data_IF_999772490159
#
_entry.id   IF_999772490159
#
_cell.length_a   1.000
_cell.length_b   1.000
_cell.length_c   1.000
_cell.angle_alpha   90.00
_cell.angle_beta   90.00
_cell.angle_gamma   90.00
#
_symmetry.space_group_name_H-M   'P 1'
#
loop_
_entity.id
_entity.type
_entity.pdbx_description
1 polymer ?
#
# COMPACT_ATOMS: atom_id res chain seq x y z
N UNK A 1 14.87 5.39 9.53
CA UNK A 1 14.90 4.19 9.44
C UNK A 1 15.72 3.31 9.38
N UNK A 2 15.53 1.49 8.56
CA UNK A 2 16.21 0.79 8.34
C UNK A 2 15.32 0.07 7.17
N UNK A 3 16.04 -0.10 5.99
CA UNK A 3 15.25 -1.31 5.64
C UNK A 3 15.51 -2.79 5.43
N UNK A 4 14.66 -3.40 5.46
CA UNK A 4 15.02 -4.90 6.00
C UNK A 4 15.08 -6.24 4.95
N UNK A 5 14.25 -5.47 3.67
CA UNK A 5 14.27 -6.12 3.09
C UNK A 5 13.57 -5.12 1.29
N UNK A 6 13.93 -5.57 0.17
CA UNK A 6 13.43 -5.43 -1.25
C UNK A 6 13.52 -6.33 -2.36
N UNK A 7 12.71 -6.02 -3.26
CA UNK A 7 12.32 -6.27 -4.37
C UNK A 7 11.89 -6.34 -5.46
N UNK A 8 12.13 -6.66 -6.28
CA UNK A 8 11.17 -6.52 -7.78
C UNK A 8 11.13 -7.58 -8.83
N UNK A 9 9.67 -7.91 -9.43
CA UNK A 9 9.17 -8.87 -10.29
C UNK A 9 8.19 -8.14 -11.69
N UNK A 10 7.68 -8.68 -12.07
CA UNK A 10 6.97 -8.09 -13.28
C UNK A 10 6.16 -9.07 -13.35
N UNK A 11 4.89 -8.05 -13.75
CA UNK A 11 3.18 -8.79 -14.28
C UNK A 11 3.15 -9.53 -15.00
N UNK A 12 4.03 -9.56 -16.11
CA UNK A 12 4.33 -11.12 -17.45
C UNK A 12 2.66 -10.62 -18.17
N UNK A 13 2.19 -11.99 -18.32
CA UNK A 13 1.15 -11.85 -19.13
C UNK A 13 -0.42 -11.55 -18.95
N UNK A 14 -0.84 -10.11 -19.27
CA UNK A 14 -2.10 -9.39 -18.83
C UNK A 14 -2.43 -9.27 -19.85
N UNK A 15 -3.97 -8.64 -19.85
CA UNK A 15 -4.91 -8.54 -20.60
C UNK A 15 -4.52 -7.21 -21.62
N UNK A 16 -3.57 -6.56 -21.37
CA UNK A 16 -2.75 -5.72 -22.03
C UNK A 16 -1.62 -5.34 -21.25
N UNK A 17 -0.45 -4.69 -22.40
CA UNK A 17 0.87 -4.41 -21.86
C UNK A 17 0.74 -3.50 -20.26
N UNK A 18 0.13 -2.69 -20.22
CA UNK A 18 -0.42 -1.57 -19.41
C UNK A 18 -1.32 -1.74 -18.36
N UNK A 19 -1.75 -2.75 -17.99
CA UNK A 19 -2.73 -3.76 -17.04
C UNK A 19 -2.43 -4.67 -16.21
N UNK A 20 -2.05 -3.74 -14.92
CA UNK A 20 -1.58 -4.20 -13.68
C UNK A 20 -1.77 -5.78 -13.59
N UNK A 21 -0.78 -6.93 -12.91
CA UNK A 21 -1.39 -8.30 -12.39
C UNK A 21 -1.38 -8.15 -10.78
N UNK A 22 -2.61 -8.46 -10.62
CA UNK A 22 -2.70 -8.91 -8.74
C UNK A 22 -1.97 -9.95 -8.27
N UNK A 23 -1.85 -10.37 -8.95
CA UNK A 23 -1.20 -11.99 -8.12
C UNK A 23 0.57 -11.68 -8.19
N UNK A 24 1.17 -11.24 -9.08
CA UNK A 24 2.16 -10.77 -9.36
C UNK A 24 2.70 -9.66 -8.09
N UNK A 25 1.38 -8.21 -7.63
CA UNK A 25 1.91 -7.73 -6.70
C UNK A 25 1.72 -8.41 -5.38
N UNK A 26 0.95 -9.18 -5.02
CA UNK A 26 0.79 -10.38 -4.06
C UNK A 26 1.78 -10.84 -3.28
N UNK A 27 2.61 -11.75 -4.66
CA UNK A 27 3.61 -12.39 -5.02
C UNK A 27 5.00 -11.89 -4.67
N UNK A 28 5.12 -10.53 -4.65
CA UNK A 28 6.05 -9.52 -4.46
C UNK A 28 6.10 -9.13 -2.62
N UNK A 29 4.96 -8.43 -2.55
CA UNK A 29 5.03 -8.44 -1.26
C UNK A 29 4.79 -9.41 0.13
N UNK A 30 4.53 -10.63 -0.69
CA UNK A 30 4.71 -12.06 0.30
C UNK A 30 6.22 -12.68 0.19
N UNK A 31 6.78 -12.62 -0.95
CA UNK A 31 8.36 -12.61 -1.27
C UNK A 31 9.00 -11.56 -0.28
N UNK A 32 9.54 -10.99 -0.11
CA UNK A 32 9.70 -9.43 0.03
C UNK A 32 9.70 -9.74 1.81
N UNK A 33 8.64 -9.74 2.14
CA UNK A 33 8.21 -9.67 3.78
C UNK A 33 8.99 -11.53 3.88
N UNK A 34 8.66 -12.50 3.33
CA UNK A 34 9.54 -14.06 4.18
C UNK A 34 11.06 -13.18 4.19
N UNK A 35 11.77 -12.69 3.12
CA UNK A 35 13.01 -12.40 2.90
C UNK A 35 13.63 -11.89 4.18
N UNK A 36 12.47 -10.88 4.40
CA UNK A 36 13.19 -10.23 5.91
C UNK A 36 12.59 -10.82 7.33
N UNK A 37 12.27 -11.75 6.86
CA UNK A 37 11.42 -12.44 8.37
C UNK A 37 10.16 -12.05 9.01
N UNK A 38 9.44 -11.16 7.93
CA UNK A 38 8.44 -10.21 8.86
C UNK A 38 6.88 -11.38 8.03
N UNK A 39 6.11 -11.44 9.42
CA UNK A 39 4.75 -11.86 8.57
C UNK A 39 3.96 -10.34 7.65
N UNK A 40 3.19 -10.28 6.42
CA UNK A 40 2.62 -9.16 6.46
C UNK A 40 1.78 -8.42 6.86
N UNK A 41 0.65 -9.68 7.91
CA UNK A 41 0.33 -8.92 8.69
C UNK A 41 0.78 -8.21 10.11
N UNK A 42 1.87 -8.56 10.16
CA UNK A 42 2.38 -7.13 11.24
C UNK A 42 2.85 -5.87 10.55
N UNK A 43 2.66 -5.61 9.16
CA UNK A 43 2.63 -4.08 8.85
C UNK A 43 1.53 -3.58 9.29
N UNK A 44 2.20 -2.32 9.86
CA UNK A 44 1.06 -1.54 10.65
C UNK A 44 0.95 -0.31 9.55
N UNK A 45 1.46 -0.33 8.68
CA UNK A 45 1.48 0.94 7.12
C UNK A 45 1.96 0.59 6.09
N UNK A 46 1.09 1.13 5.12
CA UNK A 46 1.32 0.44 3.65
C UNK A 46 1.43 1.81 2.88
N UNK A 47 2.66 2.17 1.79
CA UNK A 47 2.92 3.48 1.31
C UNK A 47 2.48 2.95 0.12
N UNK A 48 0.88 2.65 -0.71
CA UNK A 48 1.00 2.54 -1.83
C UNK A 48 1.31 3.49 -3.03
N UNK A 49 1.48 2.60 -4.51
CA UNK A 49 1.56 3.21 -5.37
C UNK A 49 0.53 4.21 -5.66
N UNK A 50 -1.21 3.54 -5.64
CA UNK A 50 -2.27 4.94 -5.70
C UNK A 50 -2.50 5.80 -6.61
N UNK A 51 -2.49 5.54 -7.85
CA UNK A 51 -2.00 6.98 -9.17
C UNK A 51 -3.58 7.24 -9.22
N UNK A 52 -4.57 6.77 -8.64
CA UNK A 52 -6.32 7.53 -8.55
C UNK A 52 -6.47 6.50 -10.15
N UNK A 53 -6.30 5.58 -10.36
CA UNK A 53 -6.72 5.11 -11.58
C UNK A 53 -7.78 4.17 -11.50
N UNK A 54 -9.31 3.70 -12.83
CA UNK A 54 -10.22 3.52 -12.68
C UNK A 54 -10.11 2.34 -12.19
N UNK A 55 -8.90 1.43 -12.97
CA UNK A 55 -8.46 0.46 -13.29
C UNK A 55 -7.45 -0.08 -11.99
N UNK A 56 -6.69 0.70 -11.73
CA UNK A 56 -5.51 -0.05 -11.33
C UNK A 56 -5.30 0.12 -9.70
N UNK A 57 -6.28 1.27 -8.90
CA UNK A 57 -6.46 1.18 -7.58
C UNK A 57 -7.44 0.01 -7.23
N UNK A 58 -8.83 -0.56 -7.90
CA UNK A 58 -8.90 -1.81 -7.54
C UNK A 58 -8.27 -2.90 -6.86
N UNK A 59 -7.25 -3.43 -8.45
CA UNK A 59 -6.14 -4.27 -8.35
C UNK A 59 -5.46 -3.91 -7.37
N UNK A 60 -4.77 -2.74 -7.24
CA UNK A 60 -4.14 -2.68 -6.18
C UNK A 60 -4.82 -2.70 -4.60
N UNK A 61 -5.91 -2.49 -4.09
CA UNK A 61 -6.42 -2.51 -2.93
C UNK A 61 -6.96 -4.15 -2.73
N UNK A 62 -7.21 -4.66 -3.42
CA UNK A 62 -7.84 -6.09 -3.39
C UNK A 62 -6.08 -6.97 -3.51
N UNK A 63 -4.91 -6.38 -4.08
CA UNK A 63 -3.89 -7.09 -3.60
C UNK A 63 -3.00 -6.92 -2.55
N UNK A 64 -3.17 -5.63 -2.01
CA UNK A 64 -2.95 -5.20 -0.42
C UNK A 64 -3.41 -5.76 0.35
N UNK A 65 -5.28 -5.79 0.26
CA UNK A 65 -5.93 -6.64 1.17
C UNK A 65 -5.73 -8.48 1.33
N UNK A 66 -5.35 -8.95 0.13
CA UNK A 66 -5.00 -10.63 0.02
C UNK A 66 -3.46 -10.86 1.10
N UNK A 67 -2.42 -9.59 0.35
CA UNK A 67 -1.28 -9.80 1.28
C UNK A 67 -1.35 -9.30 2.82
N UNK A 68 -2.03 -8.72 3.12
CA UNK A 68 -1.77 -7.83 4.69
C UNK A 68 -3.40 -8.24 5.38
N UNK A 69 -3.84 -9.57 4.97
CA UNK A 69 -4.66 -10.48 5.34
C UNK A 69 -3.77 -11.38 6.69
N UNK A 70 -2.68 -12.06 5.71
CA UNK A 70 -2.07 -12.88 6.10
C UNK A 70 -1.53 -12.90 7.38
N UNK A 71 -1.76 -13.28 8.38
CA UNK A 71 -1.15 -13.44 9.69
C UNK A 71 -1.21 -12.09 10.21
N UNK A 72 -2.28 -11.82 9.95
CA UNK A 72 -3.05 -10.55 10.58
C UNK A 72 -4.07 -10.48 11.88
N UNK A 73 -3.52 -10.42 13.33
CA UNK A 73 -4.35 -11.01 14.29
C UNK A 73 -5.62 -10.42 14.60
N UNK A 74 -6.89 -10.62 14.87
CA UNK A 74 -7.88 -10.27 15.09
C UNK A 74 -7.78 -9.06 15.78
N UNK A 75 -8.24 -8.05 15.20
CA UNK A 75 -8.86 -6.56 15.65
C UNK A 75 -6.86 -5.65 15.30
N UNK A 76 -6.13 -6.45 15.04
CA UNK A 76 -5.36 -5.34 14.75
C UNK A 76 -5.63 -4.56 13.17
N UNK A 77 -5.23 -3.72 13.17
CA UNK A 77 -5.10 -2.87 11.62
C UNK A 77 -4.27 -2.42 11.13
N UNK A 78 -3.92 -1.99 9.50
CA UNK A 78 -3.22 -2.04 8.84
C UNK A 78 -3.65 -0.48 8.66
N UNK A 79 -3.11 0.79 8.21
CA UNK A 79 -3.17 2.10 7.34
C UNK A 79 -2.26 1.92 6.09
N UNK A 80 -3.46 2.06 4.96
CA UNK A 80 -2.59 2.39 3.61
C UNK A 80 -2.72 3.94 3.12
N UNK A 81 -1.60 4.33 2.60
CA UNK A 81 -1.71 5.97 2.02
C UNK A 81 -0.79 5.49 1.14
N UNK A 82 -0.94 6.93 0.05
CA UNK A 82 -0.25 7.80 -0.83
C UNK A 82 0.12 9.01 -1.08
N UNK A 83 1.76 9.28 -1.11
CA UNK A 83 1.76 10.87 -1.32
C UNK A 83 1.20 11.55 -2.11
N UNK A 84 0.80 10.78 -3.36
CA UNK A 84 0.36 11.23 -4.67
C UNK A 84 -0.62 11.78 -4.71
N UNK A 85 -1.11 11.78 -3.73
CA UNK A 85 -2.94 12.60 -3.08
C UNK A 85 -2.25 14.28 -2.72
N UNK A 86 -0.78 13.92 -2.12
CA UNK A 86 -0.72 15.40 -1.89
C UNK A 86 0.41 16.37 -3.04
N UNK A 87 1.10 15.18 -3.81
CA UNK A 87 2.23 15.56 -4.77
C UNK A 87 1.94 15.77 -5.74
N UNK A 88 1.19 14.92 -6.49
CA UNK A 88 0.63 14.28 -7.81
C UNK A 88 1.72 13.10 -8.01
N UNK A 89 1.56 12.16 -9.28
CA UNK A 89 2.39 11.57 -9.62
C UNK A 89 3.99 11.99 -10.29
N UNK A 90 4.58 12.28 -9.27
CA UNK A 90 6.54 12.21 -9.41
C UNK A 90 7.03 11.12 -10.61
N UNK A 91 6.56 10.40 -11.32
CA UNK A 91 7.14 9.31 -12.02
C UNK A 91 8.11 8.95 -11.42
N UNK A 92 9.37 8.80 -11.78
CA UNK A 92 10.81 8.18 -11.62
C UNK A 92 10.89 8.40 -9.96
N UNK A 93 10.77 9.22 -9.65
CA UNK A 93 10.30 9.70 -7.97
C UNK A 93 9.91 9.63 -7.26
N UNK A 94 8.58 8.75 -7.90
CA UNK A 94 7.74 8.10 -6.79
C UNK A 94 7.67 7.15 -6.06
N UNK A 95 8.97 6.45 -5.74
CA UNK A 95 8.96 5.84 -5.01
C UNK A 95 9.90 6.35 -3.72
N UNK A 96 10.89 6.93 -4.19
CA UNK A 96 11.87 7.79 -2.90
C UNK A 96 10.65 8.80 -2.16
N UNK A 97 9.73 9.81 -3.15
CA UNK A 97 8.89 10.45 -1.96
C UNK A 97 7.60 9.39 -1.11
N UNK A 98 7.59 8.25 -1.70
CA UNK A 98 6.60 7.52 -0.52
C UNK A 98 7.78 7.27 0.78
N UNK A 99 9.01 6.36 -0.18
CA UNK A 99 9.81 6.12 1.03
C UNK A 99 10.26 7.09 1.99
N UNK A 100 10.80 8.34 1.84
CA UNK A 100 10.80 10.18 2.69
C UNK A 100 9.63 10.04 3.28
N UNK A 101 8.42 9.80 3.01
CA UNK A 101 7.07 10.22 3.48
C UNK A 101 7.54 9.02 5.07
N UNK A 102 7.48 7.92 4.43
CA UNK A 102 7.55 6.81 5.37
C UNK A 102 8.25 6.91 6.45
N UNK A 103 9.76 7.22 5.96
CA UNK A 103 10.42 7.33 7.38
C UNK A 103 10.11 8.59 8.16
N UNK A 104 9.46 9.61 7.47
CA UNK A 104 8.81 10.84 8.71
C UNK A 104 7.67 10.38 9.30
N UNK A 105 7.36 9.18 8.91
CA UNK A 105 5.98 9.18 9.73
C UNK A 105 6.25 7.87 10.87
N UNK A 106 7.52 7.37 10.53
CA UNK A 106 8.15 6.81 11.56
C UNK A 106 8.97 7.56 12.52
N UNK A 107 9.59 8.55 12.36
CA UNK A 107 10.13 9.39 12.44
C UNK A 107 9.22 10.44 13.80
N UNK A 108 8.18 10.82 13.54
CA UNK A 108 6.99 11.71 14.13
C UNK A 108 5.83 11.02 14.94
N UNK A 109 5.90 9.30 14.75
CA UNK A 109 4.75 8.49 15.20
C UNK A 109 3.50 8.74 15.01
N UNK A 110 3.53 9.34 13.42
CA UNK A 110 2.13 9.71 12.95
C UNK A 110 2.18 9.50 11.55
N UNK A 111 0.66 9.33 10.90
CA UNK A 111 0.41 8.97 9.30
C UNK A 111 -0.20 10.71 8.98
N UNK A 112 0.16 10.73 8.19
CA UNK A 112 -0.56 12.35 7.65
C UNK A 112 -1.46 12.25 6.96
N UNK A 113 -2.42 13.21 6.85
CA UNK A 113 -4.27 12.75 5.87
C UNK A 113 -4.05 11.84 4.79
N UNK A 114 -4.40 11.21 4.17
CA UNK A 114 -4.88 11.09 2.86
C UNK A 114 -6.26 12.00 2.35
N UNK A 115 -5.38 13.06 1.49
CA UNK A 115 -6.01 13.99 1.11
C UNK A 115 -6.87 13.62 -0.65
N UNK A 116 -8.14 14.51 -0.58
CA UNK A 116 -8.69 14.21 -1.54
C UNK A 116 -9.87 13.09 -2.03
N UNK A 117 -9.67 12.55 -0.48
CA UNK A 117 -10.48 10.84 -0.66
C UNK A 117 -12.24 11.26 -0.03
N UNK A 118 -13.00 11.58 -0.95
CA UNK A 118 -14.34 11.84 -0.63
C UNK A 118 -15.30 10.64 -0.71
N UNK A 119 -15.16 9.49 -1.57
CA UNK A 119 -15.72 7.99 -1.69
C UNK A 119 -14.53 7.48 -2.45
N UNK A 120 -14.76 6.18 -1.72
CA UNK A 120 -14.20 5.43 -2.39
C UNK A 120 -14.10 4.62 -3.76
N UNK A 121 -13.61 3.91 -4.62
CA UNK A 121 -14.08 3.69 -5.63
C UNK A 121 -14.67 2.44 -5.43
N UNK A 122 -16.08 2.55 -6.51
CA UNK A 122 -17.39 1.24 -5.62
C UNK A 122 -16.84 -0.22 -6.36
N UNK A 123 -15.86 -0.24 -7.08
CA UNK A 123 -15.35 -0.95 -7.35
C UNK A 123 -14.21 -1.62 -6.36
N UNK A 124 -14.09 -0.59 -5.49
CA UNK A 124 -13.26 -1.26 -4.08
C UNK A 124 -14.44 -2.13 -2.77
N UNK A 125 -14.05 -2.69 -2.57
CA UNK A 125 -15.38 -3.33 -1.25
C UNK A 125 -14.21 -2.90 -0.11
N UNK A 126 -14.41 -1.88 0.91
CA UNK A 126 -14.37 -1.08 1.84
C UNK A 126 -14.72 -2.06 2.68
N UNK A 127 -15.61 -2.98 2.91
CA UNK A 127 -16.36 -3.86 4.24
C UNK A 127 -15.53 -5.02 4.41
N UNK A 128 -14.35 -5.27 3.24
CA UNK A 128 -13.30 -6.36 3.17
C UNK A 128 -12.05 -6.29 3.43
N UNK A 129 -11.70 -4.83 3.66
CA UNK A 129 -10.30 -4.62 3.61
C UNK A 129 -10.29 -4.84 5.02
N UNK A 130 -8.66 -5.28 5.05
CA UNK A 130 -7.87 -5.49 6.51
C UNK A 130 -7.23 -4.38 7.29
N UNK A 131 -7.35 -3.12 6.62
CA UNK A 131 -6.37 -1.72 6.82
C UNK A 131 -7.42 -0.64 6.44
N UNK A 132 -7.37 0.39 7.30
CA UNK A 132 -7.90 2.03 6.69
C UNK A 132 -7.34 2.66 5.74
N UNK A 133 -7.74 3.70 5.26
CA UNK A 133 -7.49 4.86 4.99
C UNK A 133 -7.41 6.12 5.51
N UNK A 134 -6.39 6.57 6.19
CA UNK A 134 -6.34 7.75 7.00
C UNK A 134 -6.88 9.05 6.56
N UNK A 135 -8.23 9.45 6.37
CA UNK A 135 -8.00 10.57 5.80
C UNK A 135 -8.46 12.01 6.68
N UNK A 136 -7.42 11.72 8.32
CA UNK A 136 -7.45 12.44 9.27
C UNK A 136 -5.92 12.17 9.58
N UNK A 137 -4.83 13.00 10.33
CA UNK A 137 -3.93 12.98 11.57
C UNK A 137 -4.16 12.00 11.96
N UNK A 138 -3.42 10.68 11.56
CA UNK A 138 -3.62 9.49 12.72
C UNK A 138 -2.17 9.52 13.63
N UNK A 139 -2.18 8.66 15.04
CA UNK A 139 -1.26 8.51 15.80
C UNK A 139 -0.58 6.71 14.92
N UNK A 140 0.28 6.87 14.66
CA UNK A 140 0.91 5.10 14.62
C UNK A 140 0.80 4.78 15.79
N UNK A 141 0.30 3.60 14.99
CA UNK A 141 -0.10 2.25 16.73
C UNK A 141 1.51 1.82 17.24
#
# INVERSE_FOLDING_TARGET
AVILGSGVNQDGHTNGITVPNPDAQVSLIRRVCAEAGIAPGDLQYMEAHGTSTPVGDPIEAGALARALAVGRKPGARAYVGSVKTNIGHTESAAGIAGLIKTVLCLEHRHIPPHINLERLNPAIDQASLPYEIPTRPTPWP
#
